data_IF_828210456662
#
_entry.id   IF_828210456662
#
_cell.length_a   1.000
_cell.length_b   1.000
_cell.length_c   1.000
_cell.angle_alpha   90.00
_cell.angle_beta   90.00
_cell.angle_gamma   90.00
#
_symmetry.space_group_name_H-M   'P 1'
#
loop_
_entity.id
_entity.type
_entity.pdbx_description
1 polymer ?
#
# COMPACT_ATOMS: atom_id res chain seq x y z
N UNK A 1 10.33 39.22 15.00
CA UNK A 1 9.85 38.32 14.13
C UNK A 1 10.73 38.69 12.19
N UNK A 2 10.88 39.70 12.03
CA UNK A 2 11.58 39.92 10.68
C UNK A 2 12.57 39.29 10.69
N UNK A 3 13.48 39.63 11.56
CA UNK A 3 15.01 39.42 11.24
C UNK A 3 15.11 37.65 11.15
N UNK A 4 14.12 37.12 12.03
CA UNK A 4 14.26 35.16 12.25
C UNK A 4 13.85 35.26 11.09
N UNK A 5 12.88 36.01 10.28
CA UNK A 5 12.52 34.96 8.97
C UNK A 5 13.79 35.40 8.08
N UNK A 6 14.62 36.38 7.71
CA UNK A 6 15.33 37.02 6.91
C UNK A 6 16.78 36.01 7.36
N UNK A 7 16.73 35.76 8.50
CA UNK A 7 18.04 35.18 8.76
C UNK A 7 17.57 34.04 8.27
N UNK A 8 16.69 33.20 8.33
CA UNK A 8 16.05 31.69 8.08
C UNK A 8 16.42 31.83 6.29
N UNK A 9 16.37 33.03 5.97
CA UNK A 9 16.03 33.08 4.34
C UNK A 9 16.83 32.77 3.66
N UNK A 10 18.08 34.05 4.59
CA UNK A 10 19.69 33.77 4.35
C UNK A 10 19.88 32.61 4.06
N UNK A 11 20.39 32.10 5.41
CA UNK A 11 20.30 30.63 5.87
C UNK A 11 19.94 29.65 4.89
N UNK A 12 19.25 29.54 4.02
CA UNK A 12 18.45 28.53 2.89
C UNK A 12 19.76 28.46 2.17
N UNK A 13 20.92 29.35 1.58
CA UNK A 13 21.67 29.82 1.06
C UNK A 13 21.22 29.34 -0.54
N UNK A 14 19.72 30.07 -1.22
CA UNK A 14 19.79 29.65 -2.40
C UNK A 14 20.39 30.57 -3.36
N UNK A 15 20.23 30.03 -4.99
CA UNK A 15 20.71 30.13 -5.88
C UNK A 15 19.75 31.48 -6.24
N UNK A 16 19.91 32.57 -5.68
CA UNK A 16 19.14 33.85 -6.12
C UNK A 16 20.08 34.34 -7.35
N UNK A 17 21.50 34.50 -7.59
CA UNK A 17 21.91 35.30 -8.73
C UNK A 17 23.11 33.99 -9.22
N UNK A 18 23.21 33.46 -10.30
CA UNK A 18 24.39 32.45 -10.77
C UNK A 18 25.15 31.29 -9.62
N UNK A 19 25.63 30.60 -10.13
CA UNK A 19 26.02 29.56 -10.11
C UNK A 19 26.46 28.76 -8.56
N UNK A 20 25.91 29.13 -7.72
CA UNK A 20 26.00 28.83 -6.02
C UNK A 20 25.76 27.40 -6.07
N UNK A 21 26.38 26.40 -6.14
CA UNK A 21 26.63 24.92 -6.17
C UNK A 21 26.61 24.43 -4.43
N UNK A 22 25.74 24.68 -3.63
CA UNK A 22 25.65 24.56 -2.35
C UNK A 22 24.93 23.00 -2.40
N UNK A 23 25.62 21.69 -2.19
CA UNK A 23 25.30 20.73 -1.69
C UNK A 23 24.32 20.77 -0.08
N UNK A 24 23.47 20.55 -0.26
CA UNK A 24 22.46 20.06 1.05
C UNK A 24 23.38 19.47 2.22
N UNK A 25 23.86 20.28 3.47
CA UNK A 25 24.42 19.38 4.84
C UNK A 25 23.75 18.74 5.57
N UNK A 26 24.11 18.10 6.62
CA UNK A 26 23.50 17.02 7.60
C UNK A 26 22.79 18.30 8.48
N UNK A 27 23.88 19.88 8.27
CA UNK A 27 23.81 20.67 9.79
C UNK A 27 22.37 21.30 9.05
N UNK A 28 22.47 21.60 7.97
CA UNK A 28 21.44 22.38 7.44
C UNK A 28 19.70 21.48 7.96
N UNK A 29 19.51 20.73 7.59
CA UNK A 29 18.62 19.80 7.99
C UNK A 29 17.98 19.83 9.41
N UNK A 30 19.12 19.51 10.22
CA UNK A 30 18.89 20.15 11.86
C UNK A 30 18.41 21.34 12.05
N UNK A 31 18.97 22.52 11.21
CA UNK A 31 18.50 23.74 11.69
C UNK A 31 17.16 24.07 10.98
N UNK A 32 17.15 23.50 9.90
CA UNK A 32 15.51 23.72 9.84
C UNK A 32 14.44 23.21 10.69
N UNK A 33 14.46 21.73 11.15
CA UNK A 33 13.74 21.30 12.10
C UNK A 33 13.34 22.20 13.08
N UNK A 34 14.85 22.65 13.68
CA UNK A 34 14.73 24.10 14.46
C UNK A 34 13.93 25.44 14.47
N UNK A 35 14.37 25.86 13.29
CA UNK A 35 13.37 27.07 12.90
C UNK A 35 12.15 26.51 12.48
N UNK A 36 11.36 25.41 12.05
CA UNK A 36 10.24 25.25 11.94
C UNK A 36 9.16 24.69 12.99
N UNK A 37 10.54 24.31 14.11
CA UNK A 37 9.74 24.19 15.42
C UNK A 37 9.31 25.70 16.21
N UNK A 38 10.72 26.27 15.80
CA UNK A 38 10.31 27.71 16.37
C UNK A 38 9.12 27.95 15.95
N UNK A 39 8.85 28.58 14.62
CA UNK A 39 7.96 29.27 14.16
C UNK A 39 6.68 28.21 14.45
N UNK A 40 6.58 27.22 14.53
CA UNK A 40 5.07 26.67 14.77
C UNK A 40 4.49 27.50 16.38
N UNK A 41 5.52 26.87 17.29
CA UNK A 41 5.13 27.21 18.35
C UNK A 41 5.18 29.10 18.60
N UNK A 42 4.99 29.74 17.89
CA UNK A 42 5.14 31.20 17.78
C UNK A 42 4.04 31.48 17.27
N UNK A 43 2.97 30.69 16.29
CA UNK A 43 1.82 31.23 15.88
C UNK A 43 0.54 31.03 17.34
N UNK A 44 -0.43 31.91 17.11
CA UNK A 44 -1.19 31.84 17.74
C UNK A 44 -1.65 33.38 18.69
N UNK A 45 -2.68 33.47 19.52
CA UNK A 45 -2.86 35.02 19.51
C UNK A 45 -2.71 36.11 18.82
N UNK A 46 -1.84 37.56 19.25
CA UNK A 46 -2.07 38.17 18.15
C UNK A 46 -0.82 38.42 17.03
N UNK A 47 0.25 37.12 16.94
CA UNK A 47 1.35 36.84 16.28
C UNK A 47 1.22 37.07 14.95
N UNK A 48 1.86 37.99 13.86
CA UNK A 48 1.54 37.79 12.49
C UNK A 48 1.81 36.77 11.86
N UNK A 49 2.74 35.57 12.75
CA UNK A 49 3.60 34.80 12.29
C UNK A 49 3.21 33.80 10.49
N UNK A 50 1.91 33.97 10.83
CA UNK A 50 1.26 33.49 9.48
C UNK A 50 1.49 33.89 8.01
N UNK A 51 1.35 35.43 8.59
CA UNK A 51 1.54 36.37 7.19
C UNK A 51 3.02 36.28 6.69
N UNK A 52 4.09 36.11 7.87
CA UNK A 52 5.58 35.95 7.47
C UNK A 52 5.73 34.65 6.68
N UNK A 53 4.72 33.57 7.19
CA UNK A 53 5.38 32.35 6.35
C UNK A 53 4.63 32.33 5.33
N UNK A 54 3.58 32.49 5.04
CA UNK A 54 2.92 32.81 3.54
C UNK A 54 3.62 33.74 2.60
N UNK A 55 4.04 34.99 3.35
CA UNK A 55 5.27 35.63 2.24
C UNK A 55 6.74 34.69 1.87
N UNK A 56 7.28 34.24 2.65
CA UNK A 56 8.32 33.38 2.46
C UNK A 56 8.06 31.86 1.73
N UNK A 57 6.68 31.50 1.40
CA UNK A 57 6.32 30.47 1.18
C UNK A 57 5.81 30.82 -0.64
N UNK A 58 5.32 31.96 -0.81
CA UNK A 58 5.35 32.81 -1.79
C UNK A 58 6.63 32.84 -2.99
N UNK A 59 7.41 33.41 -1.99
CA UNK A 59 9.36 33.72 -2.65
C UNK A 59 9.71 32.50 -2.79
N UNK A 60 9.62 31.77 -2.18
CA UNK A 60 9.97 29.81 -2.48
C UNK A 60 9.55 29.27 -3.43
N UNK A 61 8.01 29.56 -4.27
CA UNK A 61 6.85 28.57 -4.68
C UNK A 61 7.72 28.26 -6.40
N UNK A 62 9.10 29.26 -6.95
CA UNK A 62 9.28 28.54 -8.08
C UNK A 62 10.49 27.75 -7.62
N UNK A 63 11.53 27.46 -6.63
CA UNK A 63 11.90 26.46 -6.37
C UNK A 63 11.40 24.72 -5.98
N UNK A 64 10.30 25.20 -5.63
CA UNK A 64 9.38 23.75 -5.72
C UNK A 64 8.72 23.20 -7.10
N UNK A 65 8.69 23.87 -7.62
CA UNK A 65 8.73 23.44 -9.16
C UNK A 65 9.32 22.27 -10.28
N UNK A 66 9.10 21.08 -10.19
CA UNK A 66 9.78 19.94 -10.66
C UNK A 66 11.15 19.94 -11.68
N UNK A 67 10.48 21.00 -12.78
CA UNK A 67 12.02 21.61 -13.23
C UNK A 67 12.57 22.31 -12.48
N UNK A 68 13.03 23.04 -11.72
CA UNK A 68 13.63 23.79 -10.61
C UNK A 68 14.27 22.90 -9.87
N UNK A 69 15.19 22.06 -10.02
CA UNK A 69 15.61 21.03 -8.71
C UNK A 69 17.19 21.38 -8.96
N UNK A 70 17.81 20.95 -7.49
CA UNK A 70 18.57 21.24 -7.11
C UNK A 70 19.60 20.83 -5.93
N UNK A 71 20.65 21.36 -5.31
CA UNK A 71 21.08 20.83 -4.11
C UNK A 71 20.07 21.34 -2.96
N UNK A 72 19.41 22.35 -2.90
CA UNK A 72 18.30 23.23 -1.99
C UNK A 72 17.14 22.09 -1.94
N UNK A 73 16.54 21.53 -2.93
CA UNK A 73 15.17 20.65 -3.11
C UNK A 73 14.71 19.65 -1.65
N UNK A 74 16.29 19.23 -1.49
CA UNK A 74 15.92 18.41 -0.35
C UNK A 74 15.33 19.27 1.01
N UNK A 75 16.37 20.34 1.01
CA UNK A 75 16.03 20.83 1.94
C UNK A 75 14.78 21.58 2.62
N UNK A 76 14.11 21.90 1.33
CA UNK A 76 12.84 22.47 0.72
C UNK A 76 12.16 21.47 1.13
N UNK A 77 11.95 20.56 0.82
CA UNK A 77 11.12 18.98 1.13
C UNK A 77 10.88 19.05 2.52
N UNK A 78 12.29 19.17 3.27
CA UNK A 78 12.21 18.80 4.95
C UNK A 78 11.53 20.29 5.39
N UNK A 79 11.37 21.59 4.94
CA UNK A 79 11.47 22.30 5.71
C UNK A 79 9.90 22.35 5.55
N UNK A 80 8.78 22.08 4.70
CA UNK A 80 7.43 21.62 4.49
C UNK A 80 7.00 20.67 5.39
N UNK A 81 7.90 19.10 5.44
CA UNK A 81 7.42 18.24 6.04
C UNK A 81 7.46 18.68 7.44
N UNK A 82 8.78 19.11 7.86
CA UNK A 82 9.16 19.42 9.08
C UNK A 82 7.71 20.11 10.00
N UNK A 83 7.53 21.47 9.20
CA UNK A 83 6.71 22.54 9.30
C UNK A 83 5.30 21.63 9.86
N UNK A 84 4.70 21.35 8.52
CA UNK A 84 3.34 20.10 9.20
C UNK A 84 3.44 19.64 10.08
N UNK A 85 4.87 18.40 10.52
CA UNK A 85 4.60 17.59 11.27
C UNK A 85 4.63 18.20 12.93
N UNK A 86 5.31 19.75 12.94
CA UNK A 86 5.80 20.17 14.24
C UNK A 86 3.82 20.89 14.29
N UNK A 87 3.37 21.26 13.59
CA UNK A 87 2.00 22.21 13.24
C UNK A 87 1.03 20.62 13.86
N UNK A 88 1.06 19.68 13.18
CA UNK A 88 0.31 18.78 13.91
C UNK A 88 0.55 18.31 15.40
N UNK A 89 1.58 18.43 15.78
CA UNK A 89 2.08 18.29 16.79
C UNK A 89 1.58 18.84 18.13
N UNK A 90 1.62 19.94 17.44
CA UNK A 90 1.12 21.11 18.44
C UNK A 90 -0.25 21.34 18.80
N UNK A 91 -0.65 21.40 17.49
CA UNK A 91 -2.47 20.85 17.48
C UNK A 91 -3.15 19.77 18.83
N UNK A 92 -2.33 18.27 18.48
CA UNK A 92 -2.30 17.49 19.02
C UNK A 92 -2.07 17.49 20.95
N UNK A 93 -1.16 18.88 21.13
CA UNK A 93 -0.57 18.99 22.38
C UNK A 93 -1.91 20.27 22.86
N UNK A 94 -2.50 20.72 22.04
CA UNK A 94 -3.69 21.57 22.99
C UNK A 94 -5.16 21.33 22.48
N UNK A 95 -5.56 20.00 21.64
CA UNK A 95 -6.82 19.61 21.36
C UNK A 95 -6.82 18.07 22.37
N UNK A 96 -5.68 17.55 22.57
CA UNK A 96 -5.82 15.78 22.83
C UNK A 96 -4.70 15.10 24.17
N UNK A 97 -4.00 16.35 24.32
CA UNK A 97 -3.17 15.94 25.35
C UNK A 97 -3.75 15.65 26.83
N UNK A 98 -3.65 14.67 27.73
CA UNK A 98 -4.34 14.63 28.87
C UNK A 98 -3.21 15.93 30.12
N UNK A 99 -4.58 16.84 30.80
CA UNK A 99 -3.71 17.20 31.73
C UNK A 99 -2.29 16.47 32.16
N UNK A 100 -1.16 17.25 32.71
CA UNK A 100 -0.49 16.76 32.99
C UNK A 100 0.60 17.80 33.89
N UNK A 101 1.70 17.74 34.33
CA UNK A 101 2.34 18.88 35.58
C UNK A 101 2.52 19.89 34.56
N UNK A 102 2.88 19.66 33.14
CA UNK A 102 3.68 20.67 32.50
C UNK A 102 2.48 22.10 32.56
N UNK A 103 3.22 23.73 32.21
CA UNK A 103 2.33 24.50 32.09
C UNK A 103 1.20 24.44 30.46
N UNK A 104 -0.43 24.12 30.97
CA UNK A 104 -0.98 23.84 29.87
C UNK A 104 -1.05 26.01 29.08
N UNK A 105 -1.53 25.49 27.50
CA UNK A 105 -1.29 26.37 26.72
C UNK A 105 -2.68 27.37 27.36
N UNK A 106 -2.66 28.52 27.50
CA UNK A 106 -3.92 29.62 27.78
C UNK A 106 -4.60 29.43 26.26
N UNK A 107 -5.71 29.52 26.45
CA UNK A 107 -6.69 29.62 25.42
C UNK A 107 -6.27 30.92 24.45
N UNK A 108 -5.68 31.86 24.67
CA UNK A 108 -6.12 33.22 23.73
C UNK A 108 -4.74 32.52 23.02
N UNK A 109 -3.76 31.57 23.22
CA UNK A 109 -2.47 31.33 22.19
C UNK A 109 -2.35 30.30 21.59
N UNK A 110 -3.95 29.55 22.02
CA UNK A 110 -4.36 28.12 20.93
C UNK A 110 -4.24 28.59 19.50
N UNK A 111 -4.03 27.63 18.42
CA UNK A 111 -4.65 27.69 17.34
C UNK A 111 -6.24 27.41 17.13
N UNK A 112 -6.34 28.96 16.29
CA UNK A 112 -7.92 29.06 15.97
C UNK A 112 -8.07 27.96 14.55
N UNK A 113 -9.39 27.49 14.65
CA UNK A 113 -9.62 26.67 13.13
C UNK A 113 -9.11 27.43 11.70
N UNK A 114 -9.35 29.20 11.84
CA UNK A 114 -9.10 29.60 10.90
C UNK A 114 -7.65 29.57 10.37
N UNK A 115 -6.60 29.62 11.80
CA UNK A 115 -5.02 29.54 11.35
C UNK A 115 -5.01 28.20 10.55
N UNK A 116 -5.25 27.27 11.16
CA UNK A 116 -5.36 25.74 10.65
C UNK A 116 -5.82 26.07 9.11
N UNK A 117 -6.79 26.27 8.83
CA UNK A 117 -7.52 27.07 7.70
C UNK A 117 -6.18 27.25 6.08
N UNK A 118 -5.67 28.49 6.90
CA UNK A 118 -4.68 29.27 6.24
C UNK A 118 -3.42 28.51 6.70
N UNK A 119 -3.12 27.89 7.28
CA UNK A 119 -1.59 27.19 7.21
C UNK A 119 -1.73 25.67 6.13
N UNK A 120 -2.84 25.27 6.34
CA UNK A 120 -2.97 24.39 5.08
C UNK A 120 -3.08 24.94 3.91
N UNK A 121 -3.64 25.99 3.51
CA UNK A 121 -4.14 26.48 1.74
C UNK A 121 -2.85 26.93 1.99
N UNK A 122 -1.71 27.16 2.73
CA UNK A 122 -0.44 28.07 2.23
C UNK A 122 0.75 26.80 1.80
N UNK A 123 0.28 25.39 2.06
CA UNK A 123 0.95 24.17 2.22
C UNK A 123 0.66 23.52 0.55
N UNK A 124 -0.61 23.36 0.70
CA UNK A 124 -1.21 22.45 -0.21
C UNK A 124 -0.70 22.63 -1.21
N UNK A 125 -1.02 23.79 -2.18
CA UNK A 125 -0.02 23.89 -3.74
C UNK A 125 1.37 23.38 -3.52
N UNK A 126 1.73 24.15 -2.85
CA UNK A 126 3.47 23.60 -3.08
C UNK A 126 3.82 22.25 -2.45
N UNK A 127 3.23 21.42 -1.63
CA UNK A 127 3.41 20.23 -2.04
C UNK A 127 2.50 19.53 -2.62
N UNK A 128 1.30 19.55 -3.51
CA UNK A 128 0.98 19.50 -4.82
C UNK A 128 2.36 19.06 -5.92
N UNK A 129 2.36 20.40 -6.19
CA UNK A 129 3.96 20.73 -6.69
C UNK A 129 4.89 19.85 -6.80
N UNK A 130 5.37 19.54 -5.61
CA UNK A 130 6.46 18.79 -4.60
C UNK A 130 6.34 17.22 -4.87
N UNK A 131 5.00 16.97 -4.83
CA UNK A 131 4.35 15.61 -5.36
C UNK A 131 5.61 14.63 -6.50
N UNK A 132 5.73 15.55 -7.81
CA UNK A 132 6.55 15.15 -9.13
C UNK A 132 7.80 15.63 -8.64
N UNK A 133 8.10 16.30 -7.75
CA UNK A 133 9.77 16.33 -7.41
C UNK A 133 10.50 14.71 -8.00
N UNK A 134 11.81 15.16 -8.93
CA UNK A 134 12.83 14.31 -9.28
C UNK A 134 13.68 13.65 -8.05
N UNK A 135 13.56 14.12 -6.35
CA UNK A 135 14.05 13.48 -5.54
C UNK A 135 13.00 12.49 -4.73
N UNK A 136 11.60 12.03 -5.34
CA UNK A 136 10.86 11.16 -4.91
C UNK A 136 9.71 12.07 -4.19
N UNK A 137 8.69 11.18 -4.07
CA UNK A 137 7.18 12.25 -3.70
C UNK A 137 7.01 11.49 -2.32
N UNK A 138 8.09 11.08 -1.97
CA UNK A 138 7.74 10.18 -0.10
C UNK A 138 7.41 11.31 0.94
N UNK A 139 8.47 12.21 0.59
CA UNK A 139 8.35 13.93 1.12
C UNK A 139 6.91 14.24 1.55
N UNK A 140 6.40 14.65 0.06
CA UNK A 140 5.19 15.24 -0.32
C UNK A 140 4.27 14.40 -0.03
N UNK A 141 4.10 13.13 0.04
CA UNK A 141 3.36 12.18 0.39
C UNK A 141 3.11 12.12 1.95
N UNK A 142 4.16 11.82 2.72
CA UNK A 142 3.74 12.29 4.20
C UNK A 142 3.44 13.57 4.66
N UNK A 143 3.89 14.92 3.65
CA UNK A 143 3.21 15.76 4.46
C UNK A 143 1.87 16.28 4.27
N UNK A 144 1.18 15.55 2.57
CA UNK A 144 0.08 16.00 2.57
C UNK A 144 -0.88 15.12 3.45
N UNK A 145 -0.23 13.53 3.52
CA UNK A 145 -1.24 13.10 5.37
C UNK A 145 -1.70 13.78 6.56
N UNK A 146 -0.36 14.38 6.78
CA UNK A 146 -0.23 15.30 8.16
C UNK A 146 -1.30 16.82 7.87
N UNK A 147 -1.24 17.26 6.16
CA UNK A 147 -2.29 18.42 5.90
C UNK A 147 -3.78 18.07 5.74
N UNK A 148 -3.73 16.59 5.41
CA UNK A 148 -4.99 15.85 5.43
C UNK A 148 -5.51 15.57 6.64
N UNK A 149 -4.67 15.04 7.96
CA UNK A 149 -5.25 15.17 8.99
C UNK A 149 -5.95 16.13 9.86
N UNK A 150 -5.64 17.91 9.27
CA UNK A 150 -5.82 18.60 9.88
C UNK A 150 -7.30 19.42 9.43
N UNK A 151 -7.04 19.48 7.64
CA UNK A 151 -8.12 19.68 7.06
C UNK A 151 -8.10 18.87 5.79
N UNK A 152 -9.07 17.47 5.76
CA UNK A 152 -9.61 16.67 4.77
C UNK A 152 -9.92 17.34 3.59
N UNK A 153 -11.12 18.12 4.17
CA UNK A 153 -11.86 19.01 2.70
C UNK A 153 -11.69 19.78 2.20
N UNK A 154 -9.55 20.01 2.22
CA UNK A 154 -9.19 20.58 1.55
C UNK A 154 -7.87 19.94 0.67
N UNK A 155 -7.78 19.16 1.17
CA UNK A 155 -6.72 18.41 0.94
C UNK A 155 -6.95 17.25 -0.11
N UNK A 156 -7.83 16.68 0.16
CA UNK A 156 -8.69 15.57 -0.15
C UNK A 156 -8.90 15.20 -1.31
N UNK A 157 -9.73 15.87 -1.80
CA UNK A 157 -10.02 16.64 -3.51
C UNK A 157 -8.89 17.08 -4.28
N UNK A 158 -8.10 17.83 -3.83
CA UNK A 158 -6.96 17.97 -4.60
C UNK A 158 -6.25 16.16 -4.96
N UNK A 159 -5.77 15.80 -3.79
CA UNK A 159 -4.92 14.82 -4.05
C UNK A 159 -5.66 13.45 -5.20
N UNK A 160 -7.23 13.26 -4.78
CA UNK A 160 -8.19 12.44 -5.71
C UNK A 160 -8.24 13.36 -6.98
N UNK A 161 -8.43 13.82 -7.30
CA UNK A 161 -8.54 14.80 -8.47
C UNK A 161 -7.03 14.67 -9.15
N UNK A 162 -5.82 15.02 -8.74
CA UNK A 162 -4.76 14.86 -9.18
C UNK A 162 -4.65 13.35 -9.89
N UNK A 163 -5.04 12.27 -8.55
CA UNK A 163 -4.80 10.65 -9.09
C UNK A 163 -5.62 10.56 -9.74
N UNK A 164 -6.58 10.77 -10.10
CA UNK A 164 -7.77 10.50 -11.33
C UNK A 164 -7.19 10.92 -12.84
N UNK A 165 -6.69 12.22 -12.79
CA UNK A 165 -5.86 12.79 -14.09
C UNK A 165 -4.54 12.01 -13.78
N UNK A 166 -4.07 11.69 -13.16
CA UNK A 166 -2.99 10.62 -13.74
C UNK A 166 -3.00 9.37 -14.10
N UNK A 167 -3.95 8.54 -13.41
CA UNK A 167 -4.71 7.35 -13.98
C UNK A 167 -4.95 7.27 -15.54
N UNK A 168 -5.67 8.76 -16.06
CA UNK A 168 -6.78 8.79 -17.20
C UNK A 168 -5.18 8.72 -18.18
N UNK A 169 -4.47 9.69 -17.81
CA UNK A 169 -3.05 10.11 -18.59
C UNK A 169 -2.36 8.56 -19.06
N UNK A 170 -2.26 8.16 -20.56
CA UNK A 170 -1.40 6.85 -20.95
C UNK A 170 0.47 7.71 -20.92
N UNK A 171 0.38 8.81 -20.96
CA UNK A 171 1.78 9.62 -21.75
C UNK A 171 3.01 9.88 -20.60
N UNK A 172 2.37 9.77 -19.25
CA UNK A 172 3.20 10.27 -18.11
C UNK A 172 3.35 9.58 -16.70
N UNK A 173 3.91 8.36 -17.04
CA UNK A 173 3.56 6.83 -15.39
C UNK A 173 4.66 7.20 -14.41
N UNK A 174 5.23 8.04 -14.49
CA UNK A 174 5.69 8.54 -13.34
C UNK A 174 4.49 9.62 -12.28
N UNK A 175 4.02 10.24 -13.03
CA UNK A 175 3.21 10.77 -12.43
C UNK A 175 1.61 10.30 -11.62
N UNK A 176 1.56 8.71 -11.96
CA UNK A 176 0.89 7.47 -11.58
C UNK A 176 1.58 7.18 -10.72
N UNK A 177 2.60 6.91 -10.41
CA UNK A 177 3.42 6.32 -9.10
C UNK A 177 3.38 6.89 -8.08
N UNK A 178 3.31 8.51 -8.38
CA UNK A 178 3.57 9.29 -7.40
C UNK A 178 2.40 9.90 -6.87
N UNK A 179 1.09 10.05 -7.64
CA UNK A 179 -0.16 10.03 -7.51
C UNK A 179 -0.80 9.05 -6.44
N UNK A 180 -0.31 7.99 -6.73
CA UNK A 180 -0.86 6.77 -5.81
C UNK A 180 -0.41 6.29 -4.80
N UNK A 181 1.12 7.02 -4.65
CA UNK A 181 1.65 6.75 -3.59
C UNK A 181 1.22 8.01 -2.34
N UNK A 182 0.96 9.31 -2.96
CA UNK A 182 0.48 10.59 -2.05
C UNK A 182 -0.83 9.72 -1.96
N UNK A 183 -1.59 9.35 -2.52
CA UNK A 183 -3.34 8.71 -2.32
C UNK A 183 -2.81 7.51 -1.03
N UNK A 184 -2.11 6.58 -1.21
CA UNK A 184 -1.79 5.90 0.07
C UNK A 184 -1.57 6.18 0.86
N UNK A 185 -0.75 6.98 1.26
CA UNK A 185 -0.54 8.32 2.60
C UNK A 185 -1.97 8.76 3.30
N UNK A 186 -2.71 9.28 2.43
CA UNK A 186 -4.05 9.93 3.13
C UNK A 186 -4.95 9.17 3.20
N UNK A 187 -4.70 7.47 3.33
CA UNK A 187 -5.69 6.82 2.92
C UNK A 187 -7.12 6.61 4.41
N UNK A 188 -5.70 6.52 5.40
CA UNK A 188 -6.78 6.60 6.39
C UNK A 188 -7.53 7.73 6.85
N UNK A 189 -7.14 8.87 6.35
CA UNK A 189 -7.88 9.98 6.07
C UNK A 189 -9.32 9.92 5.58
N UNK A 190 -9.26 9.44 3.99
CA UNK A 190 -9.94 9.12 3.22
C UNK A 190 -11.33 8.08 3.45
N UNK A 191 -10.81 6.72 4.18
CA UNK A 191 -11.57 5.55 5.06
C UNK A 191 -12.31 6.16 6.35
N UNK A 192 -11.39 6.85 7.04
CA UNK A 192 -12.35 7.63 8.31
C UNK A 192 -13.12 8.48 7.82
N UNK A 193 -13.38 9.72 6.54
CA UNK A 193 -13.60 11.14 6.61
C UNK A 193 -13.76 11.85 7.31
N UNK A 194 -13.82 11.84 8.98
CA UNK A 194 -14.13 12.61 10.02
C UNK A 194 -14.69 13.67 9.86
N UNK A 195 -14.94 14.44 10.74
CA UNK A 195 -16.21 15.45 11.01
C UNK A 195 -15.94 16.72 9.52
N UNK A 196 -14.75 16.77 8.77
CA UNK A 196 -14.61 17.85 8.15
C UNK A 196 -14.97 17.24 7.01
N UNK A 197 -14.96 16.31 6.44
CA UNK A 197 -14.78 15.45 4.97
C UNK A 197 -15.72 13.93 4.68
N UNK A 198 -16.58 14.40 6.01
CA UNK A 198 -17.88 12.51 5.69
C UNK A 198 -18.40 11.77 4.29
N UNK A 199 -18.34 12.70 3.68
CA UNK A 199 -18.41 11.87 2.15
C UNK A 199 -17.04 11.34 1.26
N UNK A 200 -15.79 11.51 1.69
CA UNK A 200 -15.00 11.14 1.17
C UNK A 200 -14.49 9.63 1.23
N UNK A 201 -14.98 8.32 2.14
CA UNK A 201 -15.18 7.08 2.36
C UNK A 201 -16.24 7.03 0.45
N UNK A 202 -16.99 7.85 0.29
CA UNK A 202 -17.70 7.53 -0.94
C UNK A 202 -16.76 7.17 -2.39
N UNK A 203 -15.80 8.00 -2.47
CA UNK A 203 -14.74 7.36 -3.64
C UNK A 203 -14.20 6.72 -3.79
N UNK A 204 -13.98 5.65 -2.46
CA UNK A 204 -12.82 4.49 -2.10
C UNK A 204 -13.70 3.65 -3.66
N UNK A 205 -14.68 2.88 -3.82
CA UNK A 205 -14.67 1.93 -4.96
C UNK A 205 -14.69 2.31 -6.02
N UNK A 206 -14.79 3.54 -6.36
CA UNK A 206 -14.91 4.51 -7.93
C UNK A 206 -12.90 4.21 -8.11
N UNK A 207 -12.13 4.99 -7.03
CA UNK A 207 -10.84 4.66 -6.96
C UNK A 207 -10.32 3.44 -6.97
N UNK A 208 -10.34 2.28 -6.09
CA UNK A 208 -10.28 1.02 -6.38
C UNK A 208 -10.40 0.37 -7.84
N UNK A 209 -11.42 0.55 -8.55
CA UNK A 209 -11.98 0.31 -9.91
C UNK A 209 -10.94 1.04 -10.96
N UNK A 210 -10.67 2.29 -10.49
CA UNK A 210 -9.75 3.05 -11.03
C UNK A 210 -8.37 2.96 -11.11
N UNK A 211 -7.77 1.94 -10.44
CA UNK A 211 -6.32 1.42 -9.77
C UNK A 211 -5.79 0.17 -10.69
N UNK A 212 -7.31 -0.77 -10.36
CA UNK A 212 -7.15 -1.78 -11.06
C UNK A 212 -6.43 -2.28 -11.88
N UNK A 213 -6.51 -1.19 -13.42
CA UNK A 213 -5.62 -1.39 -14.34
C UNK A 213 -4.47 -1.05 -14.06
N UNK A 214 -4.11 -0.60 -13.02
CA UNK A 214 -2.63 -0.45 -12.50
C UNK A 214 -2.20 -1.85 -12.19
N UNK A 215 -2.27 -2.50 -12.38
CA UNK A 215 -1.98 -3.88 -12.31
C UNK A 215 -1.70 -4.32 -13.04
N UNK A 216 -0.60 -4.04 -13.95
CA UNK A 216 0.37 -4.24 -15.34
C UNK A 216 1.57 -4.97 -15.52
N UNK A 217 1.32 -6.28 -15.49
CA UNK A 217 2.65 -7.03 -16.11
C UNK A 217 3.76 -6.43 -16.63
N UNK A 218 3.74 -5.03 -17.43
CA UNK A 218 4.78 -4.32 -18.00
C UNK A 218 5.41 -3.71 -17.08
N UNK A 219 4.85 -2.91 -15.99
CA UNK A 219 5.18 -1.74 -15.04
C UNK A 219 5.16 -2.38 -14.01
N UNK A 220 6.31 -2.41 -13.51
CA UNK A 220 6.22 -2.95 -12.18
C UNK A 220 6.18 -1.60 -10.95
N UNK A 221 6.16 -0.46 -11.58
CA UNK A 221 6.38 0.35 -10.34
C UNK A 221 5.15 0.82 -10.34
N UNK A 222 3.99 0.56 -11.26
CA UNK A 222 2.74 1.43 -11.52
C UNK A 222 2.01 0.20 -10.49
N UNK A 223 2.74 -1.39 -11.03
CA UNK A 223 2.29 -2.30 -9.98
C UNK A 223 2.29 -3.17 -8.40
N UNK A 224 3.40 -2.06 -8.22
CA UNK A 224 3.50 -2.06 -6.86
C UNK A 224 3.24 -0.68 -6.17
N UNK A 225 3.12 0.43 -6.66
CA UNK A 225 2.22 1.56 -6.38
C UNK A 225 0.67 0.74 -6.21
N UNK A 226 -0.16 0.63 -7.30
CA UNK A 226 -1.04 -0.37 -7.63
C UNK A 226 -1.68 -0.91 -6.15
N UNK A 227 -0.93 -2.35 -5.61
CA UNK A 227 -0.66 -2.77 -4.60
C UNK A 227 -0.97 -2.45 -3.67
N UNK A 228 0.16 -1.29 -3.20
CA UNK A 228 0.82 -0.42 -1.62
C UNK A 228 -0.85 0.11 -1.82
N UNK A 229 -1.73 1.12 -2.75
CA UNK A 229 -2.56 1.69 -2.49
C UNK A 229 -4.27 0.67 -2.36
N UNK A 230 -3.70 -0.37 -3.09
CA UNK A 230 -5.55 -1.36 -2.65
C UNK A 230 -5.37 -2.18 -1.26
N UNK A 231 -3.70 -2.60 -0.80
CA UNK A 231 -3.62 -3.29 0.26
C UNK A 231 -3.85 -2.12 1.82
N UNK A 232 -3.64 -0.80 1.52
CA UNK A 232 -3.77 0.00 2.18
C UNK A 232 -5.22 0.12 2.65
N UNK A 233 -6.32 0.66 1.76
CA UNK A 233 -7.28 0.24 1.65
C UNK A 233 -8.19 -0.58 2.46
N UNK A 234 -8.37 -1.67 1.69
CA UNK A 234 -8.77 -2.70 2.31
C UNK A 234 -8.69 -3.02 3.34
N UNK A 235 -6.97 -2.86 3.94
CA UNK A 235 -6.83 -2.85 5.18
C UNK A 235 -7.67 -2.03 6.19
N UNK A 236 -8.05 -1.50 5.57
CA UNK A 236 -8.66 -0.56 6.81
C UNK A 236 -9.88 -0.83 6.74
N UNK A 237 -10.69 -1.67 5.66
CA UNK A 237 -12.43 -1.73 5.56
C UNK A 237 -12.47 -3.40 6.09
N UNK A 238 -13.46 -3.86 6.27
CA UNK A 238 -14.43 -5.06 6.55
C UNK A 238 -15.11 -5.01 5.38
N UNK A 239 -14.34 -6.41 4.97
CA UNK A 239 -15.17 -6.33 3.37
C UNK A 239 -16.40 -7.45 3.95
N UNK A 240 -17.46 -6.47 3.87
CA UNK A 240 -18.83 -7.34 4.07
C UNK A 240 -19.94 -6.39 2.98
N UNK A 241 -20.71 -7.37 2.42
CA UNK A 241 -21.63 -6.65 2.09
C UNK A 241 -22.91 -6.33 2.85
N UNK A 242 -23.22 -5.36 3.10
CA UNK A 242 -24.18 -4.58 3.93
C UNK A 242 -25.59 -4.82 4.13
N UNK A 243 -25.79 -4.71 2.59
CA UNK A 243 -26.88 -4.34 1.65
C UNK A 243 -28.37 -4.72 2.57
N UNK A 244 -28.13 -5.96 3.13
CA UNK A 244 -29.23 -6.36 3.80
C UNK A 244 -29.60 -5.41 5.24
N UNK A 245 -28.64 -4.65 5.55
CA UNK A 245 -29.27 -3.20 6.43
C UNK A 245 -29.87 -2.88 6.41
N UNK A 246 -29.99 -2.49 4.50
CA UNK A 246 -31.06 -1.33 4.19
C UNK A 246 -32.70 -2.64 3.80
N UNK A 247 -32.77 -3.62 4.18
CA UNK A 247 -34.17 -4.12 4.39
C UNK A 247 -34.48 -4.34 5.62
N UNK A 248 -33.32 -4.03 6.68
CA UNK A 248 -33.70 -4.50 7.96
C UNK A 248 -34.17 -3.22 8.67
N UNK A 249 -34.41 -1.70 8.04
CA UNK A 249 -34.81 -0.74 8.49
C UNK A 249 -34.02 -0.11 9.93
N UNK A 250 -32.70 -0.40 9.55
CA UNK A 250 -31.87 0.28 10.55
C UNK A 250 -31.90 2.04 9.87
N UNK A 251 -31.63 2.53 11.09
CA UNK A 251 -31.36 4.20 10.62
C UNK A 251 -30.14 4.65 10.13
N UNK A 252 -29.71 4.85 9.36
CA UNK A 252 -29.11 5.62 8.51
C UNK A 252 -28.64 7.35 7.82
N UNK A 253 -27.35 7.26 8.18
CA UNK A 253 -27.46 8.79 7.19
C UNK A 253 -27.31 8.72 5.76
N UNK A 254 -27.44 9.47 4.75
CA UNK A 254 -27.97 9.53 3.58
C UNK A 254 -26.39 8.86 2.56
N UNK A 255 -25.55 9.19 3.51
CA UNK A 255 -24.14 8.68 2.82
C UNK A 255 -23.44 7.75 3.58
N UNK A 256 -24.27 6.71 4.71
CA UNK A 256 -23.86 5.40 5.15
C UNK A 256 -25.10 5.06 4.58
N UNK A 257 -26.11 5.01 4.00
CA UNK A 257 -26.65 4.53 2.74
C UNK A 257 -26.05 4.12 1.53
N UNK A 258 -26.05 5.78 1.04
CA UNK A 258 -24.79 5.36 -0.65
C UNK A 258 -23.75 3.88 -0.21
N UNK A 259 -22.99 4.27 1.11
CA UNK A 259 -21.72 3.47 1.43
C UNK A 259 -22.35 1.93 1.49
N UNK A 260 -23.31 1.88 2.38
CA UNK A 260 -24.12 0.61 2.22
C UNK A 260 -24.87 -0.06 0.61
N UNK A 261 -24.90 0.91 0.19
CA UNK A 261 -25.63 0.03 -1.68
C UNK A 261 -24.11 0.18 -2.25
N UNK A 262 -22.54 0.58 -2.11
CA UNK A 262 -21.89 0.40 -2.64
C UNK A 262 -20.88 -0.33 -2.54
N UNK A 263 -21.36 -1.05 -1.05
CA UNK A 263 -20.64 -2.51 -0.60
C UNK A 263 -21.54 -3.83 -0.89
N UNK A 264 -22.28 -3.97 -1.98
CA UNK A 264 -22.99 -4.86 -2.56
C UNK A 264 -22.19 -4.94 -3.91
N UNK A 265 -20.92 -4.19 -4.31
CA UNK A 265 -20.01 -3.99 -5.27
C UNK A 265 -18.78 -4.85 -5.21
N UNK A 266 -18.60 -4.82 -3.83
CA UNK A 266 -17.10 -5.48 -3.32
C UNK A 266 -16.67 -6.87 -3.90
N UNK A 267 -17.83 -7.65 -3.18
CA UNK A 267 -17.49 -8.77 -4.21
C UNK A 267 -16.77 -8.75 -5.80
N UNK A 268 -18.06 -8.04 -6.21
CA UNK A 268 -17.40 -8.36 -7.62
C UNK A 268 -15.97 -7.05 -8.48
N UNK A 269 -15.59 -6.56 -7.51
CA UNK A 269 -14.25 -6.08 -7.22
C UNK A 269 -13.43 -6.80 -6.76
N UNK A 270 -13.38 -7.40 -5.51
CA UNK A 270 -12.66 -8.15 -5.36
C UNK A 270 -12.60 -9.76 -5.94
N UNK A 271 -13.45 -9.94 -7.05
CA UNK A 271 -13.19 -11.37 -7.92
C UNK A 271 -12.12 -10.74 -8.88
N UNK A 272 -12.46 -9.42 -9.94
CA UNK A 272 -11.71 -8.85 -10.93
C UNK A 272 -10.74 -8.77 -9.98
N UNK A 273 -10.43 -8.58 -9.39
CA UNK A 273 -8.58 -8.03 -8.53
C UNK A 273 -8.17 -9.40 -8.16
N UNK A 274 -8.23 -10.46 -8.32
CA UNK A 274 -7.92 -11.85 -8.08
C UNK A 274 -7.83 -12.43 -9.03
N UNK A 275 -8.60 -12.14 -10.24
CA UNK A 275 -8.34 -12.19 -11.78
C UNK A 275 -7.17 -11.32 -12.47
N UNK A 276 -6.96 -10.39 -11.99
CA UNK A 276 -6.05 -9.61 -12.09
C UNK A 276 -4.74 -9.94 -11.85
N UNK A 277 -4.84 -10.53 -10.86
CA UNK A 277 -3.42 -10.87 -9.90
C UNK A 277 -3.39 -12.46 -10.48
N UNK A 278 -4.06 -13.23 -11.06
CA UNK A 278 -3.73 -14.41 -12.05
C UNK A 278 -3.43 -14.06 -12.62
N UNK A 279 -3.82 -13.06 -13.86
CA UNK A 279 -3.31 -12.74 -15.04
C UNK A 279 -1.71 -12.21 -14.66
N UNK A 280 -1.28 -11.30 -13.93
CA UNK A 280 -0.31 -11.29 -13.57
C UNK A 280 0.76 -12.73 -13.11
N UNK A 281 0.39 -13.51 -12.67
CA UNK A 281 0.78 -14.74 -12.34
C UNK A 281 1.40 -14.63 -13.84
N UNK A 282 0.27 -15.33 -14.56
CA UNK A 282 -0.15 -15.97 -15.66
C UNK A 282 1.26 -14.96 -16.90
N UNK A 283 1.88 -14.05 -16.69
CA UNK A 283 2.55 -13.04 -17.41
C UNK A 283 4.21 -12.91 -16.61
N UNK A 284 4.13 -13.41 -15.98
CA UNK A 284 5.41 -14.05 -14.96
C UNK A 284 6.16 -14.95 -14.92
N UNK A 285 5.17 -16.22 -15.20
CA UNK A 285 5.66 -17.56 -15.99
C UNK A 285 6.12 -17.20 -17.41
N UNK A 286 6.73 -16.40 -17.34
CA UNK A 286 7.31 -16.36 -18.94
C UNK A 286 8.54 -17.83 -19.34
N UNK A 287 8.40 -18.35 -20.10
CA UNK A 287 8.84 -19.42 -21.33
C UNK A 287 10.46 -19.30 -20.98
N UNK A 288 10.76 -21.11 -21.02
CA UNK A 288 12.29 -21.73 -20.75
C UNK A 288 13.21 -20.77 -21.86
N UNK A 289 13.96 -19.50 -21.41
CA UNK A 289 14.95 -18.61 -22.32
C UNK A 289 16.20 -19.97 -21.49
N UNK A 290 16.67 -20.32 -22.96
CA UNK A 290 17.71 -21.05 -23.21
C UNK A 290 18.75 -21.37 -21.97
N UNK A 291 18.94 -23.09 -22.11
CA UNK A 291 20.06 -23.26 -20.40
C UNK A 291 21.01 -22.50 -20.67
N UNK A 292 22.00 -21.69 -21.30
CA UNK A 292 22.92 -21.20 -20.95
C UNK A 292 22.77 -20.10 -20.06
N UNK A 293 21.44 -19.16 -20.07
CA UNK A 293 21.46 -18.06 -19.42
C UNK A 293 20.49 -18.50 -18.03
N UNK A 294 20.25 -19.70 -17.60
CA UNK A 294 19.87 -20.22 -16.31
C UNK A 294 20.93 -20.21 -15.65
N UNK A 295 22.15 -19.79 -15.76
CA UNK A 295 23.28 -19.81 -14.76
C UNK A 295 23.59 -18.60 -13.86
N UNK A 296 22.80 -17.43 -14.79
CA UNK A 296 23.30 -16.09 -14.34
C UNK A 296 22.06 -15.90 -13.71
N UNK A 297 20.93 -16.10 -13.89
CA UNK A 297 19.71 -15.78 -13.60
C UNK A 297 18.86 -16.53 -12.00
N UNK A 298 19.94 -17.30 -11.03
CA UNK A 298 19.79 -17.93 -9.86
C UNK A 298 19.43 -17.25 -8.57
N UNK A 299 19.81 -15.96 -8.91
CA UNK A 299 19.12 -15.25 -7.89
C UNK A 299 17.26 -14.62 -8.43
N UNK A 300 16.43 -14.90 -8.07
CA UNK A 300 15.08 -14.33 -8.11
C UNK A 300 15.00 -12.65 -8.45
N UNK A 301 14.78 -12.82 -9.58
CA UNK A 301 14.99 -11.41 -10.15
C UNK A 301 13.73 -10.31 -9.16
N UNK A 302 14.64 -9.57 -8.52
CA UNK A 302 14.60 -9.00 -7.21
C UNK A 302 13.25 -8.24 -7.66
N UNK A 303 12.70 -7.67 -8.90
CA UNK A 303 11.68 -7.45 -8.94
C UNK A 303 10.47 -8.50 -8.96
N UNK A 304 10.90 -9.63 -9.68
CA UNK A 304 9.85 -10.58 -9.81
C UNK A 304 9.43 -10.83 -8.10
N UNK A 305 10.35 -10.99 -7.52
CA UNK A 305 10.84 -11.55 -5.73
C UNK A 305 9.67 -10.43 -5.05
N UNK A 306 9.83 -8.96 -5.70
CA UNK A 306 8.61 -7.87 -4.50
C UNK A 306 7.57 -7.97 -5.25
N UNK A 307 7.33 -8.05 -6.79
CA UNK A 307 5.87 -8.64 -6.94
C UNK A 307 4.88 -9.43 -6.37
N UNK A 308 5.80 -10.82 -6.15
CA UNK A 308 4.91 -11.85 -5.06
C UNK A 308 4.67 -11.57 -4.35
N UNK A 309 5.47 -10.73 -3.27
CA UNK A 309 5.46 -9.92 -2.30
C UNK A 309 4.02 -9.08 -1.89
N UNK A 310 4.53 -8.40 -2.92
CA UNK A 310 2.90 -6.98 -3.02
C UNK A 310 2.03 -7.77 -3.34
N UNK A 311 1.62 -8.77 -4.01
CA UNK A 311 0.76 -9.42 -4.43
C UNK A 311 0.36 -10.43 -3.54
N UNK A 312 1.24 -11.35 -2.53
CA UNK A 312 0.76 -11.96 -1.69
C UNK A 312 -0.03 -10.93 -0.58
N UNK A 313 0.64 -10.06 -0.12
CA UNK A 313 0.56 -9.26 0.86
C UNK A 313 -0.68 -8.36 0.89
N UNK A 314 -1.51 -8.56 -0.36
CA UNK A 314 -2.43 -7.51 -0.84
C UNK A 314 -3.83 -8.69 -0.64
N UNK A 315 -3.62 -10.03 -1.65
CA UNK A 315 -4.26 -11.06 -1.18
C UNK A 315 -4.49 -11.38 0.00
N UNK A 316 -3.37 -11.63 1.12
CA UNK A 316 -3.50 -12.05 2.60
C UNK A 316 -4.61 -10.89 2.87
N UNK A 317 -4.55 -9.92 2.58
CA UNK A 317 -5.14 -8.87 3.26
C UNK A 317 -7.10 -8.39 2.79
N UNK A 318 -7.08 -8.90 1.50
CA UNK A 318 -8.21 -9.08 1.07
C UNK A 318 -8.77 -10.97 2.06
N UNK A 319 -8.16 -11.53 2.03
CA UNK A 319 -8.74 -12.59 2.46
C UNK A 319 -8.92 -12.80 4.05
N UNK A 320 -8.45 -12.21 4.79
CA UNK A 320 -8.04 -11.63 6.38
C UNK A 320 -9.36 -10.80 6.80
N UNK A 321 -9.75 -9.87 5.54
CA UNK A 321 -11.12 -8.72 5.67
C UNK A 321 -12.04 -9.03 5.21
N UNK A 322 -12.08 -10.33 4.22
CA UNK A 322 -13.45 -10.75 3.82
C UNK A 322 -14.24 -11.46 5.25
N UNK A 323 -15.61 -11.71 4.61
CA UNK A 323 -16.85 -12.36 5.24
C UNK A 323 -16.92 -13.89 5.03
N UNK A 324 -17.17 -14.45 5.56
CA UNK A 324 -17.47 -16.10 5.09
C UNK A 324 -17.43 -16.14 3.98
N UNK A 325 -18.75 -15.34 3.27
CA UNK A 325 -19.40 -15.71 1.79
C UNK A 325 -18.28 -14.83 0.71
N UNK A 326 -17.93 -13.71 0.93
CA UNK A 326 -16.86 -13.46 0.14
C UNK A 326 -16.07 -14.28 -0.03
N UNK A 327 -15.30 -14.85 1.22
CA UNK A 327 -14.21 -15.46 1.27
C UNK A 327 -14.07 -17.25 0.38
N UNK A 328 -15.49 -17.36 0.30
CA UNK A 328 -15.54 -18.69 -0.21
C UNK A 328 -15.88 -18.68 -1.60
N UNK A 329 -16.59 -17.45 -2.04
CA UNK A 329 -16.48 -17.10 -3.84
C UNK A 329 -14.91 -16.98 -4.36
N UNK A 330 -14.49 -16.37 -3.75
CA UNK A 330 -12.50 -16.00 -3.39
C UNK A 330 -11.99 -17.38 -3.15
N UNK A 331 -12.13 -17.85 -2.50
CA UNK A 331 -11.50 -19.58 -2.36
C UNK A 331 -11.65 -20.55 -3.58
N UNK A 332 -13.16 -20.48 -3.93
CA UNK A 332 -13.66 -21.09 -5.20
C UNK A 332 -12.96 -20.87 -6.31
N UNK A 333 -12.63 -19.56 -6.19
CA UNK A 333 -12.09 -19.21 -7.99
C UNK A 333 -10.46 -19.33 -7.95
N UNK A 334 -10.03 -18.98 -6.42
CA UNK A 334 -8.51 -19.66 -6.72
C UNK A 334 -8.16 -21.23 -6.40
N UNK A 335 -9.14 -22.18 -5.93
CA UNK A 335 -9.17 -23.38 -5.97
C UNK A 335 -9.05 -23.95 -7.37
N UNK A 336 -9.97 -23.57 -8.15
CA UNK A 336 -10.14 -23.47 -9.82
C UNK A 336 -9.17 -23.15 -10.53
N UNK A 337 -8.26 -22.07 -10.12
CA UNK A 337 -7.03 -21.52 -10.91
C UNK A 337 -6.16 -22.60 -11.03
N UNK A 338 -5.85 -23.12 -9.30
CA UNK A 338 -4.43 -23.81 -8.61
C UNK A 338 -5.26 -25.24 -9.32
N UNK A 339 -6.08 -25.82 -9.52
CA UNK A 339 -6.34 -27.36 -10.16
C UNK A 339 -6.49 -27.39 -11.94
N UNK A 340 -6.70 -25.96 -12.67
CA UNK A 340 -6.79 -25.94 -13.96
C UNK A 340 -5.01 -25.65 -14.47
N UNK A 341 -4.58 -25.15 -13.77
CA UNK A 341 -2.98 -24.98 -14.46
C UNK A 341 -2.01 -24.90 -13.32
N UNK A 342 -0.67 -25.87 -14.17
CA UNK A 342 0.04 -26.21 -13.55
C UNK A 342 1.50 -25.71 -13.98
N UNK A 343 1.48 -24.51 -12.56
CA UNK A 343 2.97 -23.69 -12.89
C UNK A 343 4.29 -23.94 -12.63
N UNK A 344 5.11 -23.62 -13.11
CA UNK A 344 6.68 -23.37 -12.33
C UNK A 344 6.49 -22.84 -11.38
N UNK A 345 7.59 -24.03 -10.48
CA UNK A 345 7.31 -23.85 -8.73
C UNK A 345 8.45 -22.90 -8.40
N UNK A 346 8.92 -22.47 -9.44
CA UNK A 346 10.20 -21.08 -8.66
C UNK A 346 9.80 -19.61 -8.49
N UNK A 347 8.74 -18.90 -9.42
CA UNK A 347 8.41 -17.89 -9.77
C UNK A 347 6.78 -17.58 -9.33
N UNK A 348 6.29 -17.86 -10.57
CA UNK A 348 4.95 -17.74 -10.33
C UNK A 348 3.97 -19.37 -9.37
N UNK A 349 3.97 -20.31 -9.19
CA UNK A 349 4.13 -21.32 -8.59
C UNK A 349 4.57 -20.79 -6.91
N UNK A 350 5.30 -20.48 -6.83
CA UNK A 350 5.87 -19.83 -5.69
C UNK A 350 4.54 -18.97 -4.97
N UNK A 351 4.20 -17.63 -5.87
CA UNK A 351 3.31 -16.66 -5.72
C UNK A 351 2.00 -17.24 -5.18
N UNK A 352 1.35 -18.02 -6.32
CA UNK A 352 0.25 -18.63 -6.16
C UNK A 352 0.32 -19.86 -4.38
N UNK A 353 1.12 -20.36 -4.67
CA UNK A 353 0.83 -21.06 -3.12
C UNK A 353 1.17 -19.95 -2.13
N UNK A 354 1.79 -18.97 -2.02
CA UNK A 354 2.19 -18.21 -1.31
C UNK A 354 0.38 -17.68 -1.01
N UNK A 355 -0.56 -17.29 -2.20
CA UNK A 355 -2.36 -17.23 -1.77
C UNK A 355 -2.72 -18.26 -1.15
N UNK A 356 -2.37 -19.19 -1.60
CA UNK A 356 -2.98 -20.40 -0.80
C UNK A 356 -3.08 -20.27 0.42
N UNK A 357 -1.60 -20.10 0.67
CA UNK A 357 -1.03 -19.94 2.63
C UNK A 357 -2.16 -18.70 2.97
N UNK A 358 -2.45 -18.09 2.25
CA UNK A 358 -2.96 -16.34 2.71
C UNK A 358 -4.55 -16.66 2.77
N UNK A 359 -4.92 -17.80 2.20
CA UNK A 359 -6.36 -18.21 2.16
C UNK A 359 -6.13 -19.42 3.61
N UNK A 360 -5.45 -20.15 3.77
CA UNK A 360 -5.08 -20.92 4.77
C UNK A 360 -5.37 -20.42 6.12
N UNK A 361 -4.76 -19.05 5.90
CA UNK A 361 -4.18 -18.26 7.10
C UNK A 361 -5.91 -17.68 7.56
N UNK A 362 -6.60 -17.41 6.63
CA UNK A 362 -7.54 -16.48 6.84
C UNK A 362 -8.29 -17.45 7.40
N UNK A 363 -9.28 -18.76 6.96
CA UNK A 363 -9.82 -19.59 7.31
C UNK A 363 -9.51 -20.81 7.07
N UNK A 364 -8.47 -21.35 8.08
CA UNK A 364 -8.17 -22.69 8.18
C UNK A 364 -9.26 -23.84 7.83
N UNK A 365 -10.34 -24.29 8.18
CA UNK A 365 -11.03 -24.92 8.18
C UNK A 365 -11.22 -25.54 6.90
N UNK A 366 -12.26 -24.30 5.98
CA UNK A 366 -12.80 -24.57 4.76
C UNK A 366 -11.65 -24.83 3.73
N UNK A 367 -10.47 -23.80 4.03
CA UNK A 367 -9.22 -23.94 3.01
C UNK A 367 -8.87 -25.22 3.21
N UNK A 368 -8.35 -25.90 4.13
CA UNK A 368 -8.15 -27.30 4.44
C UNK A 368 -9.17 -28.45 3.90
N UNK A 369 -10.48 -28.19 4.40
CA UNK A 369 -10.87 -29.37 3.59
C UNK A 369 -11.45 -29.11 1.70
N UNK A 370 -11.75 -28.34 1.24
CA UNK A 370 -11.47 -27.63 -0.16
C UNK A 370 -9.91 -27.98 -0.52
N UNK A 371 -8.69 -27.49 -0.29
CA UNK A 371 -7.79 -27.83 -1.20
C UNK A 371 -6.69 -29.42 -0.82
N UNK A 372 -7.06 -29.50 0.32
CA UNK A 372 -6.05 -30.72 1.19
C UNK A 372 -6.62 -32.10 0.49
N UNK A 373 -7.60 -32.14 0.77
CA UNK A 373 -8.03 -33.61 0.33
C UNK A 373 -7.86 -34.23 -0.89
N UNK A 374 -8.09 -33.07 -2.52
CA UNK A 374 -8.13 -33.05 -3.59
C UNK A 374 -6.74 -33.10 -3.75
N UNK A 375 -5.52 -31.86 -3.06
CA UNK A 375 -4.54 -31.87 -3.74
C UNK A 375 -3.61 -33.24 -3.08
N UNK A 376 -3.97 -33.84 -1.89
CA UNK A 376 -2.55 -35.27 -1.51
C UNK A 376 -3.28 -36.24 -2.15
N UNK A 377 -5.05 -36.60 -3.00
CA UNK A 377 -5.38 -37.24 -3.71
C UNK A 377 -4.26 -37.43 -4.92
N UNK A 378 -4.01 -36.40 -5.59
CA UNK A 378 -3.74 -36.24 -6.44
C UNK A 378 -2.17 -36.57 -6.31
N UNK A 379 -1.61 -36.11 -5.41
CA UNK A 379 -0.13 -36.56 -5.27
C UNK A 379 0.37 -37.84 -4.91
N UNK A 380 -0.66 -38.25 -4.18
CA UNK A 380 -0.68 -40.20 -3.65
C UNK A 380 -0.52 -40.92 -5.45
N UNK A 381 -1.52 -40.40 -6.16
CA UNK A 381 -1.78 -40.66 -7.45
C UNK A 381 -0.34 -40.82 -8.25
N UNK A 382 -0.10 -39.75 -8.20
CA UNK A 382 1.28 -39.72 -9.11
C UNK A 382 2.28 -40.38 -8.19
N UNK A 383 2.31 -40.15 -7.59
CA UNK A 383 3.37 -40.53 -6.72
C UNK A 383 3.71 -42.30 -6.68
N UNK A 384 2.60 -43.06 -7.01
CA UNK A 384 2.22 -44.81 -6.99
C UNK A 384 2.47 -45.22 -8.27
N UNK A 385 2.27 -44.26 -9.45
CA UNK A 385 3.13 -45.03 -10.63
C UNK A 385 4.33 -45.29 -11.05
N UNK A 386 4.28 -46.91 -12.12
CA UNK A 386 5.56 -47.35 -11.72
C UNK A 386 6.99 -46.48 -11.90
N UNK A 387 7.80 -46.64 -11.47
CA UNK A 387 9.44 -45.93 -11.83
C UNK A 387 9.29 -44.63 -11.09
N UNK A 388 8.21 -44.08 -10.55
CA UNK A 388 8.53 -42.33 -10.26
C UNK A 388 9.43 -42.18 -9.38
N UNK A 389 9.56 -43.21 -8.14
CA UNK A 389 10.61 -43.07 -7.08
C UNK A 389 11.75 -43.15 -7.62
N UNK A 390 12.26 -43.67 -8.84
CA UNK A 390 13.85 -43.62 -8.79
C UNK A 390 13.87 -42.86 -10.35
N UNK A 391 12.92 -41.88 -10.50
CA UNK A 391 13.12 -40.96 -11.42
C UNK A 391 14.24 -39.52 -10.77
N UNK A 392 14.63 -39.55 -11.48
CA UNK A 392 15.74 -37.64 -11.46
C UNK A 392 14.59 -36.70 -11.76
N UNK A 393 14.06 -36.75 -13.26
CA UNK A 393 12.44 -35.59 -13.32
C UNK A 393 11.70 -36.34 -13.10
N UNK A 394 10.60 -35.91 -12.65
CA UNK A 394 9.29 -36.17 -12.27
C UNK A 394 8.57 -35.09 -12.99
N UNK A 395 7.46 -35.62 -13.07
CA UNK A 395 6.00 -34.66 -13.65
C UNK A 395 5.59 -33.35 -12.75
N UNK A 396 6.38 -32.65 -13.64
CA UNK A 396 5.76 -30.51 -12.92
C UNK A 396 4.26 -30.79 -12.05
N UNK A 397 3.42 -31.96 -12.51
CA UNK A 397 2.27 -31.20 -11.94
C UNK A 397 2.61 -32.24 -10.26
N UNK A 398 3.46 -32.91 -10.28
CA UNK A 398 3.84 -33.84 -8.65
C UNK A 398 4.75 -32.67 -7.94
N UNK A 399 5.33 -31.32 -8.46
CA UNK A 399 6.25 -30.65 -7.94
C UNK A 399 5.10 -29.54 -7.38
N UNK A 400 4.56 -28.82 -8.19
CA UNK A 400 3.21 -28.00 -8.12
C UNK A 400 2.40 -28.13 -7.38
N UNK A 401 1.60 -29.48 -6.97
CA UNK A 401 0.75 -30.23 -5.77
C UNK A 401 1.55 -30.21 -4.55
N UNK A 402 2.83 -30.51 -4.58
CA UNK A 402 3.76 -30.47 -3.38
C UNK A 402 4.07 -29.27 -3.05
N UNK A 403 4.48 -28.37 -3.72
CA UNK A 403 4.47 -26.71 -3.55
C UNK A 403 3.53 -26.03 -2.62
N UNK A 404 1.94 -26.21 -3.49
CA UNK A 404 0.91 -26.06 -3.35
C UNK A 404 0.46 -26.31 -1.38
N UNK A 405 0.92 -27.93 -1.67
CA UNK A 405 0.17 -28.30 -0.38
C UNK A 405 1.50 -28.29 0.75
N UNK A 406 2.27 -27.99 0.74
CA UNK A 406 3.72 -27.13 1.71
C UNK A 406 3.23 -25.86 2.34
N UNK A 407 2.49 -25.01 1.39
CA UNK A 407 2.57 -23.56 1.69
C UNK A 407 0.88 -23.58 2.47
N UNK A 408 -0.43 -24.34 2.23
CA UNK A 408 -1.37 -24.76 2.80
C UNK A 408 -1.29 -25.34 4.30
N UNK A 409 -0.24 -25.51 4.69
CA UNK A 409 0.00 -25.94 6.29
C UNK A 409 -0.22 -24.86 7.04
N UNK A 410 -1.40 -24.83 8.13
CA UNK A 410 -1.69 -24.16 8.70
C UNK A 410 -2.08 -24.30 10.46
N UNK A 411 -2.88 -23.40 11.03
CA UNK A 411 -3.04 -24.03 12.50
C UNK A 411 -2.97 -25.36 12.96
N UNK A 412 -2.13 -25.97 13.58
CA UNK A 412 -1.77 -27.33 13.91
C UNK A 412 -3.61 -28.11 14.32
N UNK A 413 -4.05 -27.46 15.22
CA UNK A 413 -5.33 -28.06 15.43
C UNK A 413 -6.37 -28.75 14.22
N UNK A 414 -6.42 -27.69 13.26
CA UNK A 414 -7.72 -28.14 12.18
C UNK A 414 -6.57 -28.80 10.86
N UNK A 415 -5.61 -28.86 11.45
CA UNK A 415 -4.26 -29.91 10.30
C UNK A 415 -4.30 -31.82 11.43
N UNK A 416 -5.02 -31.81 11.97
CA UNK A 416 -4.94 -33.07 12.77
C UNK A 416 -6.20 -34.45 12.31
N UNK A 417 -6.73 -33.50 11.94
CA UNK A 417 -7.79 -34.47 11.10
C UNK A 417 -7.51 -35.04 9.85
N UNK A 418 -7.01 -34.53 9.29
CA UNK A 418 -5.78 -34.68 8.14
C UNK A 418 -4.35 -35.48 8.40
N UNK A 419 -3.95 -35.59 9.43
CA UNK A 419 -3.19 -36.69 9.50
C UNK A 419 -2.20 -37.50 8.85
N UNK A 420 -3.54 -38.60 8.46
CA UNK A 420 -3.51 -39.77 7.92
C UNK A 420 -2.76 -39.88 6.47
N UNK A 421 -3.65 -39.10 6.08
CA UNK A 421 -2.69 -38.37 4.59
C UNK A 421 -2.20 -37.82 4.29
N UNK A 422 -1.52 -37.14 5.26
CA UNK A 422 -0.42 -36.07 4.89
C UNK A 422 0.54 -37.46 5.45
N UNK A 423 0.80 -38.40 6.19
CA UNK A 423 1.85 -39.32 6.34
C UNK A 423 2.00 -40.44 5.48
N UNK A 424 0.91 -40.45 5.06
CA UNK A 424 1.23 -40.93 3.44
C UNK A 424 1.45 -40.18 2.18
N UNK A 425 1.09 -39.01 1.79
CA UNK A 425 1.58 -38.30 0.84
C UNK A 425 3.86 -38.44 1.72
N UNK A 426 4.12 -37.81 2.92
CA UNK A 426 5.50 -38.26 3.20
C UNK A 426 5.95 -38.83 3.03
N UNK A 427 5.40 -40.13 3.48
CA UNK A 427 5.91 -41.37 2.78
C UNK A 427 6.04 -42.20 1.87
N UNK A 428 5.33 -41.33 0.58
CA UNK A 428 5.97 -41.48 -0.75
C UNK A 428 6.81 -40.59 -1.41
N UNK A 429 7.00 -39.20 -0.83
CA UNK A 429 7.49 -38.19 -1.64
C UNK A 429 8.71 -38.21 -1.01
N UNK A 430 9.01 -38.03 0.46
CA UNK A 430 10.59 -37.95 0.98
C UNK A 430 11.64 -38.98 0.86
N UNK A 431 11.30 -40.42 0.32
CA UNK A 431 12.12 -41.14 -0.23
C UNK A 431 12.67 -41.35 -2.04
N UNK A 432 11.83 -39.99 -2.51
CA UNK A 432 11.82 -39.82 -4.10
C UNK A 432 13.24 -39.79 -4.23
N UNK A 433 14.46 -40.10 -5.38
CA UNK A 433 15.67 -39.62 -6.08
C UNK A 433 15.40 -38.67 -6.39
N UNK A 434 14.43 -37.83 -6.97
CA UNK A 434 14.67 -36.49 -7.28
C UNK A 434 14.42 -35.05 -6.24
N UNK A 435 15.55 -34.43 -6.30
CA UNK A 435 15.76 -33.29 -5.16
C UNK A 435 14.61 -32.13 -4.96
N UNK A 436 14.05 -32.15 -6.26
CA UNK A 436 13.09 -31.10 -5.89
C UNK A 436 11.51 -31.22 -5.91
N UNK A 437 12.00 -32.91 -5.47
CA UNK A 437 10.45 -33.43 -4.50
C UNK A 437 10.72 -33.71 -3.26
N UNK A 438 11.73 -34.41 -2.92
CA UNK A 438 12.05 -34.40 -1.41
C UNK A 438 12.30 -33.19 -0.84
N UNK A 439 12.59 -32.21 -1.19
CA UNK A 439 13.30 -30.93 -0.71
C UNK A 439 12.06 -30.11 -0.76
N UNK A 440 10.77 -30.16 -1.28
CA UNK A 440 9.50 -29.61 -1.17
C UNK A 440 8.54 -30.28 -0.34
N UNK A 441 8.62 -31.72 0.16
CA UNK A 441 7.99 -32.67 0.68
C UNK A 441 8.98 -32.49 2.44
N UNK A 442 10.02 -32.14 2.44
CA UNK A 442 10.49 -31.67 3.67
C UNK A 442 10.56 -30.56 4.40
N UNK A 443 9.81 -29.10 3.35
CA UNK A 443 9.77 -27.96 4.13
C UNK A 443 8.29 -28.70 4.95
#
# INVERSE_FOLDING_TARGET
MENIFNQFLSGLNLPVTGAAHHKSSRQDVLLIAVYTKWFVYMIGGQCKVLEFLENLFVTLESFYHPSNHGGFSHVLLVLVHTLAQHFVQRLHIERYAKPNWQNQIRDEFKITDKDIERFVLMLKDICLLSMYSKSGSGSAAVTLQNLALLRADIVLPSVIDRTVEALETIVEPHQVTAALQCLTSVSRTLVSGGDHFPAAPTHILTLLYAVLPGIDPNDFHKTMASFSFISSILGQIPLVNCMSALNAGIEMTEIERELCLMSGQLEDYLLQLIDRCFFLVENLSTEQISEQDNKLMENMNVQEGMLGIGLSSTVQVVFTQSSPTIFKALLDCLFTFVTNHVLEVNVAGKIVSDMCRAAAKAYPTITLKKFFTHISSVIVDLSTAEGVKNEENVDPKLLWYLEVLSEIYCDGMELLPYREMLNKVLSLTLHMKCKKVYSRAGK
#
